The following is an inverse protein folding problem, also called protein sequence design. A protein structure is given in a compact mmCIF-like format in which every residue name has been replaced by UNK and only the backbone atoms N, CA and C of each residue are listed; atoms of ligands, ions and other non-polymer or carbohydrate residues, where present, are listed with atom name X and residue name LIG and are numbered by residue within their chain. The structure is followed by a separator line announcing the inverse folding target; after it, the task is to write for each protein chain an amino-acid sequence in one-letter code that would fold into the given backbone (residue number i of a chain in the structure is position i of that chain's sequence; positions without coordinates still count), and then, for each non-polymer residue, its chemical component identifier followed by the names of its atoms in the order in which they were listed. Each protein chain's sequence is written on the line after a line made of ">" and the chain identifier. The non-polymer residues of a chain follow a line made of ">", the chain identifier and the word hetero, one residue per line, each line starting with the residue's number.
data_IF_827500456720
#
_entry.id   IF_827500456720
#
_cell.length_a   1.000
_cell.length_b   1.000
_cell.length_c   1.000
_cell.angle_alpha   90.00
_cell.angle_beta   90.00
_cell.angle_gamma   90.00
#
_symmetry.space_group_name_H-M   'P 1'
#
loop_
_entity.id
_entity.type
_entity.pdbx_description
1 polymer ?
#
# COMPACT_ATOMS: atom_id res chain seq x y z
N UNK A 1 7.64 7.76 -2.82
CA UNK A 1 7.69 9.28 -3.21
C UNK A 1 8.27 9.58 -1.84
N UNK A 2 10.26 9.92 -1.41
CA UNK A 2 10.46 10.16 -0.18
C UNK A 2 10.89 11.42 0.16
N UNK A 3 10.36 12.67 -1.03
CA UNK A 3 10.51 14.19 -1.17
C UNK A 3 12.06 14.17 -1.22
N UNK A 4 12.77 13.42 -1.77
CA UNK A 4 14.30 13.54 -1.66
C UNK A 4 15.27 14.93 -1.98
N UNK A 5 14.06 15.42 -3.36
CA UNK A 5 14.31 16.52 -4.32
C UNK A 5 13.83 17.92 -3.84
N UNK A 6 12.92 17.82 -2.74
CA UNK A 6 12.30 18.53 -2.06
C UNK A 6 12.72 19.70 -1.61
N UNK A 7 12.87 20.69 -0.86
CA UNK A 7 13.80 21.61 0.18
C UNK A 7 12.73 21.67 1.79
N UNK A 8 13.38 21.15 2.40
CA UNK A 8 12.50 21.18 3.92
C UNK A 8 11.85 22.88 3.93
N UNK A 9 10.65 23.12 4.51
CA UNK A 9 9.98 24.59 4.46
C UNK A 9 8.97 24.81 3.36
N UNK A 10 9.56 24.05 2.45
CA UNK A 10 8.79 23.76 0.82
C UNK A 10 7.28 23.18 0.71
N UNK A 11 6.25 23.08 -0.03
CA UNK A 11 5.16 22.22 -0.50
C UNK A 11 5.94 21.53 -1.60
N UNK A 12 5.95 19.83 -1.57
CA UNK A 12 6.84 19.05 -2.57
C UNK A 12 5.79 19.32 -4.17
N UNK A 13 7.01 19.99 -5.13
CA UNK A 13 6.53 19.79 -6.63
C UNK A 13 6.09 19.06 -6.96
N UNK A 14 5.56 17.93 -7.27
CA UNK A 14 4.99 17.10 -7.87
C UNK A 14 3.18 17.02 -6.80
N UNK A 15 2.67 18.00 -6.13
CA UNK A 15 1.93 17.60 -5.20
C UNK A 15 1.39 19.48 -5.41
N UNK A 16 -0.05 19.02 -5.59
CA UNK A 16 -1.01 20.01 -5.52
C UNK A 16 -1.73 20.23 -4.63
N UNK A 17 -2.69 21.45 -3.67
CA UNK A 17 -3.19 21.30 -2.63
C UNK A 17 -4.27 22.72 -2.58
N UNK A 18 -5.11 22.42 -2.13
CA UNK A 18 -6.18 24.15 -1.85
C UNK A 18 -5.55 24.67 -0.55
N UNK A 19 -4.56 23.94 0.23
CA UNK A 19 -4.58 24.74 1.61
C UNK A 19 -2.95 24.67 1.86
N UNK A 20 -2.43 24.52 2.89
CA UNK A 20 -1.12 24.86 2.91
C UNK A 20 -0.43 23.62 3.69
N UNK A 21 0.95 23.40 3.39
CA UNK A 21 1.52 22.19 3.86
C UNK A 21 3.29 22.47 3.63
N UNK A 22 4.45 22.21 4.18
CA UNK A 22 5.33 21.97 4.26
C UNK A 22 6.34 20.34 4.96
N UNK A 23 7.15 20.49 4.02
CA UNK A 23 7.82 19.39 4.50
C UNK A 23 8.77 19.98 5.68
N UNK A 24 8.84 18.78 6.80
CA UNK A 24 9.87 19.05 7.91
C UNK A 24 10.37 18.13 8.07
N UNK A 25 11.09 17.53 9.17
CA UNK A 25 12.33 17.11 9.77
C UNK A 25 11.55 16.57 10.80
N UNK A 26 11.34 14.84 11.36
CA UNK A 26 10.79 14.41 12.68
C UNK A 26 11.70 14.28 13.13
N UNK A 27 12.10 14.65 14.56
CA UNK A 27 12.85 13.49 15.83
C UNK A 27 13.10 12.59 15.67
N UNK A 28 14.30 11.73 15.35
CA UNK A 28 14.27 10.59 15.48
C UNK A 28 13.64 9.54 14.18
N UNK A 29 13.23 10.20 13.39
CA UNK A 29 12.95 9.59 11.96
C UNK A 29 13.85 9.87 10.79
N UNK A 30 14.16 9.33 9.78
CA UNK A 30 14.43 9.58 8.00
C UNK A 30 13.86 10.04 7.63
N UNK A 31 14.43 10.55 6.70
CA UNK A 31 13.69 11.24 5.53
C UNK A 31 12.98 12.89 5.81
N UNK A 32 12.08 13.07 4.72
CA UNK A 32 11.64 13.73 4.97
C UNK A 32 10.01 13.89 4.99
N UNK A 33 8.95 14.90 5.81
CA UNK A 33 8.10 14.04 6.14
C UNK A 33 6.76 15.42 5.59
N UNK A 34 6.13 15.12 5.03
CA UNK A 34 5.22 15.91 4.70
C UNK A 34 4.08 16.56 5.87
N UNK A 35 4.01 17.83 5.99
CA UNK A 35 3.35 18.19 7.51
C UNK A 35 1.96 18.78 7.09
N UNK A 36 0.69 18.62 7.11
CA UNK A 36 -0.09 18.44 6.82
C UNK A 36 -1.25 19.89 6.66
N UNK A 37 -1.43 20.69 6.40
CA UNK A 37 -2.13 21.96 7.31
C UNK A 37 -4.18 21.79 7.00
N UNK A 38 -4.33 22.21 8.23
CA UNK A 38 -6.11 21.66 8.17
C UNK A 38 -6.85 22.23 7.39
N UNK A 39 -8.05 21.95 7.15
CA UNK A 39 -8.79 22.09 6.07
C UNK A 39 -8.84 21.89 4.52
N UNK A 40 -7.69 21.07 4.56
CA UNK A 40 -6.83 20.64 3.10
C UNK A 40 -7.12 19.10 2.20
N UNK A 41 -7.18 19.54 1.10
CA UNK A 41 -6.77 18.40 0.44
C UNK A 41 -5.65 18.39 -0.15
N UNK A 42 -4.90 16.69 -0.49
CA UNK A 42 -3.45 17.06 -0.78
C UNK A 42 -3.42 15.74 -2.08
N UNK A 43 -2.96 16.76 -3.08
CA UNK A 43 -3.45 15.86 -4.71
C UNK A 43 -1.67 15.50 -4.83
N UNK A 44 -0.94 13.53 -4.73
CA UNK A 44 0.01 14.00 -5.35
C UNK A 44 -0.47 13.44 -6.95
N UNK A 45 0.35 14.55 -7.67
CA UNK A 45 -0.24 14.78 -9.44
C UNK A 45 -0.03 13.91 -9.85
N UNK A 46 1.27 13.04 -9.62
CA UNK A 46 1.89 11.55 -10.56
C UNK A 46 0.99 10.67 -10.45
N UNK A 47 -0.09 10.30 -9.28
CA UNK A 47 -0.95 9.03 -9.40
C UNK A 47 -2.43 9.75 -10.26
N UNK A 48 -1.91 9.58 -11.56
CA UNK A 48 -2.92 9.63 -12.86
C UNK A 48 -4.21 8.33 -12.88
N UNK A 49 -3.93 7.00 -12.58
CA UNK A 49 -4.65 5.77 -12.80
C UNK A 49 -4.21 5.15 -11.52
N UNK A 50 -5.73 4.37 -11.15
CA UNK A 50 -5.47 3.61 -10.18
C UNK A 50 -5.90 2.27 -10.85
N UNK A 51 -5.08 1.18 -11.11
CA UNK A 51 -5.61 -0.32 -11.48
C UNK A 51 -6.31 -0.71 -10.14
N UNK A 52 -6.85 -1.71 -10.90
CA UNK A 52 -7.78 -2.97 -10.05
C UNK A 52 -6.75 -3.72 -9.19
N UNK A 53 -5.67 -3.66 -9.38
CA UNK A 53 -4.95 -4.41 -8.58
C UNK A 53 -3.58 -3.42 -8.00
N UNK A 54 -3.30 -2.96 -6.84
CA UNK A 54 -2.64 -1.99 -6.54
C UNK A 54 -2.45 -1.84 -5.01
N UNK A 55 -0.95 -2.07 -4.48
CA UNK A 55 -0.97 -1.58 -3.02
C UNK A 55 -0.33 0.15 -2.97
N UNK A 56 -1.28 0.23 -2.07
CA UNK A 56 -0.96 2.16 -1.47
C UNK A 56 -0.22 1.98 0.09
N UNK A 57 1.21 2.63 -0.09
CA UNK A 57 1.44 2.45 1.52
C UNK A 57 1.76 3.89 1.66
N UNK A 58 2.32 4.04 3.05
CA UNK A 58 2.46 5.59 3.16
C UNK A 58 2.74 5.23 5.50
N UNK A 59 3.52 6.11 5.64
CA UNK A 59 4.09 6.73 7.37
C UNK A 59 3.21 7.51 7.50
N UNK A 60 2.25 7.63 8.16
CA UNK A 60 1.45 8.27 9.30
C UNK A 60 1.60 8.86 10.66
N UNK A 61 2.13 10.06 11.12
CA UNK A 61 2.39 10.82 11.93
C UNK A 61 1.21 11.84 12.98
N UNK A 62 0.73 11.71 13.89
CA UNK A 62 0.31 12.89 14.99
C UNK A 62 1.49 13.57 15.79
N UNK A 63 1.17 14.69 16.45
CA UNK A 63 1.26 15.11 17.48
C UNK A 63 0.87 14.91 18.67
N UNK A 64 1.69 14.56 19.57
CA UNK A 64 1.88 13.94 20.70
C UNK A 64 0.29 14.02 21.57
N UNK A 65 -0.31 15.50 21.73
CA UNK A 65 -1.38 15.92 22.26
C UNK A 65 -2.58 15.66 21.36
N UNK A 66 -2.57 15.49 20.17
CA UNK A 66 -3.43 15.59 19.18
C UNK A 66 -4.75 15.45 19.90
N UNK A 67 -5.84 16.30 19.80
CA UNK A 67 -7.22 16.63 20.33
C UNK A 67 -8.09 15.78 19.18
N UNK A 68 -9.10 15.08 20.61
CA UNK A 68 -10.62 14.14 19.94
C UNK A 68 -11.45 14.78 19.22
N UNK A 69 -11.42 16.56 19.58
CA UNK A 69 -12.30 17.33 18.58
C UNK A 69 -11.55 17.79 17.49
N UNK A 70 -10.29 17.29 16.90
CA UNK A 70 -9.89 17.90 15.62
C UNK A 70 -10.09 16.78 14.31
N UNK A 71 -10.26 17.13 13.33
CA UNK A 71 -10.67 16.35 12.34
C UNK A 71 -10.03 14.69 12.18
N UNK A 72 -10.76 13.69 11.26
CA UNK A 72 -9.87 12.31 11.26
C UNK A 72 -8.63 12.88 9.88
N UNK A 73 -7.12 12.65 9.40
CA UNK A 73 -6.86 12.07 8.56
C UNK A 73 -7.81 11.36 7.51
N UNK A 74 -7.62 11.29 6.33
CA UNK A 74 -8.55 10.81 5.41
C UNK A 74 -7.63 10.30 4.29
N UNK A 75 -7.32 9.23 3.56
CA UNK A 75 -6.88 9.08 2.16
C UNK A 75 -8.38 8.05 1.52
N UNK A 76 -8.49 9.17 0.31
CA UNK A 76 -9.67 9.37 -0.62
C UNK A 76 -8.97 8.38 -2.11
N UNK A 77 -9.59 7.44 -2.11
CA UNK A 77 -9.37 6.26 -3.55
C UNK A 77 -10.42 6.73 -4.69
N UNK A 78 -10.10 7.97 -5.42
CA UNK A 78 -11.58 8.65 -6.30
C UNK A 78 -11.64 8.38 -7.29
N UNK A 79 -12.92 8.36 -8.18
CA UNK A 79 -12.88 8.69 -9.36
C UNK A 79 -13.10 10.14 -9.59
N UNK A 80 -12.37 10.99 -10.60
CA UNK A 80 -12.48 12.33 -11.03
C UNK A 80 -12.83 12.66 -12.62
N UNK A 81 -13.03 13.49 -13.06
CA UNK A 81 -13.20 13.97 -13.85
C UNK A 81 -12.03 14.98 -14.56
N UNK A 82 -11.44 15.39 -13.43
CA UNK A 82 -10.03 16.33 -13.42
C UNK A 82 -9.65 16.08 -11.74
N UNK A 83 -8.70 15.87 -12.14
CA UNK A 83 -7.79 15.78 -10.55
C UNK A 83 -8.24 16.78 -9.24
N UNK A 84 -8.27 18.14 -10.31
CA UNK A 84 -8.35 19.30 -9.00
C UNK A 84 -9.45 19.11 -8.83
N UNK A 85 -10.61 18.67 -9.28
CA UNK A 85 -12.09 18.36 -8.56
C UNK A 85 -12.23 18.06 -7.22
N UNK A 86 -10.68 17.02 -6.77
CA UNK A 86 -10.42 16.87 -5.60
C UNK A 86 -10.70 18.01 -4.54
N UNK A 87 -10.49 19.20 -4.82
CA UNK A 87 -10.40 20.16 -3.76
C UNK A 87 -11.34 20.71 -3.72
N UNK A 88 -13.39 20.73 -4.40
CA UNK A 88 -14.29 20.93 -4.29
C UNK A 88 -15.56 19.56 -4.07
N UNK A 89 -14.77 18.45 -4.09
CA UNK A 89 -15.68 17.10 -3.73
C UNK A 89 -14.98 16.22 -2.84
N UNK A 90 -13.96 16.33 -2.05
CA UNK A 90 -13.01 15.63 -0.97
C UNK A 90 -12.36 16.36 0.33
N UNK A 91 -13.07 17.76 0.12
CA UNK A 91 -12.52 18.44 1.21
C UNK A 91 -13.96 18.30 2.62
N UNK A 92 -13.06 18.84 3.85
CA UNK A 92 -14.49 18.94 4.16
C UNK A 92 -15.47 19.87 4.51
N UNK A 93 -16.81 18.68 4.13
CA UNK A 93 -18.27 19.40 3.80
C UNK A 93 -18.09 19.80 2.47
N UNK A 94 -16.78 19.25 1.91
CA UNK A 94 -17.26 18.91 0.04
C UNK A 94 -18.59 18.99 -0.45
N UNK A 95 -18.67 18.84 -1.65
CA UNK A 95 -19.88 18.49 -2.45
C UNK A 95 -20.22 16.40 -2.49
N UNK A 96 -20.37 15.69 -1.64
CA UNK A 96 -20.69 14.72 -0.95
C UNK A 96 -21.64 13.98 -2.16
N UNK A 97 -22.63 14.78 -2.55
CA UNK A 97 -23.38 14.25 -4.05
C UNK A 97 -22.26 13.77 -5.23
N UNK A 98 -21.00 13.77 -5.32
CA UNK A 98 -20.04 13.95 -6.61
C UNK A 98 -18.96 12.86 -5.86
N UNK A 99 -19.19 12.45 -4.93
CA UNK A 99 -17.94 11.40 -4.26
C UNK A 99 -18.01 9.86 -4.99
N UNK A 100 -17.20 9.48 -5.57
CA UNK A 100 -17.02 8.34 -6.11
C UNK A 100 -15.82 7.70 -5.76
N UNK A 101 -15.95 6.63 -4.91
CA UNK A 101 -14.61 5.74 -4.97
C UNK A 101 -14.68 5.49 -3.18
N UNK A 102 -13.45 5.34 -2.56
CA UNK A 102 -13.51 4.79 -1.24
C UNK A 102 -12.51 5.49 -0.05
N UNK A 103 -13.48 6.48 0.54
CA UNK A 103 -12.62 6.64 1.84
C UNK A 103 -12.18 5.85 2.96
N UNK A 104 -10.94 6.39 3.79
CA UNK A 104 -10.45 5.57 4.54
C UNK A 104 -10.10 6.73 5.91
N UNK A 105 -10.45 6.77 7.00
CA UNK A 105 -10.09 7.70 7.52
C UNK A 105 -9.34 6.90 9.04
N UNK A 106 -8.48 7.75 9.32
CA UNK A 106 -7.67 7.75 10.74
C UNK A 106 -7.47 8.67 11.51
N UNK A 107 -8.21 8.36 12.85
CA UNK A 107 -7.67 8.89 13.82
C UNK A 107 -7.18 9.01 15.45
N UNK A 108 -6.22 9.56 15.53
CA UNK A 108 -5.55 9.43 16.76
C UNK A 108 -6.02 8.67 18.52
N UNK A 109 -7.58 9.07 18.74
CA UNK A 109 -8.46 9.07 19.49
C UNK A 109 -9.34 8.62 19.43
N UNK A 110 -10.74 8.35 20.20
CA UNK A 110 -11.64 7.61 20.63
C UNK A 110 -12.01 8.77 21.44
N UNK A 111 -14.00 8.68 21.58
CA UNK A 111 -14.51 9.26 22.88
C UNK A 111 -14.14 9.42 23.74
N UNK A 112 -13.22 7.72 24.17
CA UNK A 112 -12.90 7.61 25.61
C UNK A 112 -11.09 7.78 25.68
N UNK A 113 -10.30 8.38 24.51
CA UNK A 113 -9.24 8.44 24.94
C UNK A 113 -8.07 7.47 24.97
N UNK A 114 -8.35 6.34 25.19
CA UNK A 114 -8.27 4.97 25.27
C UNK A 114 -7.07 4.09 24.28
N UNK A 115 -8.21 4.85 22.81
CA UNK A 115 -7.49 4.28 21.89
C UNK A 115 -7.68 5.25 20.76
N UNK A 116 -7.19 4.42 19.42
CA UNK A 116 -7.46 5.37 18.24
C UNK A 116 -8.54 4.89 17.53
N UNK A 117 -9.23 5.08 16.73
CA UNK A 117 -10.57 4.81 15.49
C UNK A 117 -10.05 4.55 14.03
N UNK A 118 -10.47 3.76 13.45
CA UNK A 118 -10.45 4.03 11.89
C UNK A 118 -11.93 4.04 10.96
N UNK A 119 -12.32 4.79 10.19
CA UNK A 119 -13.88 4.24 10.12
C UNK A 119 -13.18 4.08 7.73
N UNK A 120 -14.32 3.78 7.42
CA UNK A 120 -14.24 3.65 5.86
C UNK A 120 -15.87 3.90 5.38
N UNK A 121 -15.73 4.93 4.05
CA UNK A 121 -17.09 5.07 3.33
C UNK A 121 -16.84 4.66 1.93
N UNK A 122 -17.53 3.94 1.39
CA UNK A 122 -17.38 3.80 0.00
C UNK A 122 -18.79 4.25 -0.71
N UNK A 123 -18.53 5.08 -1.82
CA UNK A 123 -19.30 5.94 -3.17
C UNK A 123 -19.01 5.44 -3.91
N UNK A 124 -20.96 5.53 -4.90
CA UNK A 124 -20.90 5.59 -6.12
C UNK A 124 -22.17 6.68 -6.31
N UNK A 125 -21.08 7.33 -6.85
CA UNK A 125 -21.82 8.98 -7.54
C UNK A 125 -22.66 9.62 -6.37
N UNK A 126 -22.00 9.28 -6.01
CA UNK A 126 -23.08 10.46 -4.02
C UNK A 126 -23.38 9.43 -3.19
N UNK A 127 -23.72 8.24 -3.78
CA UNK A 127 -24.45 7.30 -2.69
C UNK A 127 -23.71 6.86 -1.77
N UNK A 128 -23.86 6.85 -0.53
CA UNK A 128 -23.13 5.95 0.48
C UNK A 128 -23.43 4.90 0.00
N UNK A 129 -22.43 3.64 -0.30
CA UNK A 129 -22.69 2.51 -0.87
C UNK A 129 -22.61 1.40 0.86
N UNK A 130 -21.53 1.53 1.63
CA UNK A 130 -21.20 0.77 3.16
C UNK A 130 -20.24 2.04 3.49
N UNK A 131 -20.56 1.71 4.75
CA UNK A 131 -19.95 2.67 5.95
C UNK A 131 -19.60 1.53 6.83
N UNK A 132 -18.58 1.93 7.97
CA UNK A 132 -18.74 1.33 9.27
C UNK A 132 -16.97 1.68 10.24
N UNK A 133 -16.95 2.03 11.38
CA UNK A 133 -16.33 2.29 12.25
C UNK A 133 -15.40 1.37 13.37
N UNK A 134 -14.61 1.37 13.99
CA UNK A 134 -13.56 0.47 14.60
C UNK A 134 -12.64 1.24 15.33
N UNK A 135 -12.58 0.79 16.47
CA UNK A 135 -11.35 0.72 17.19
C UNK A 135 -10.40 0.51 17.14
N UNK A 136 -8.81 1.03 17.20
CA UNK A 136 -7.57 0.98 16.48
C UNK A 136 -6.73 0.76 18.01
N UNK A 137 -5.84 0.08 18.23
CA UNK A 137 -4.21 0.07 18.73
C UNK A 137 -2.93 0.34 17.94
N UNK A 138 -3.31 0.80 16.99
CA UNK A 138 -1.79 0.40 16.31
C UNK A 138 -1.93 2.00 15.32
N UNK A 139 -2.79 2.90 15.86
CA UNK A 139 -3.05 4.47 15.95
C UNK A 139 -3.53 5.37 17.18
N UNK A 140 -2.65 5.68 18.06
CA UNK A 140 -3.53 6.18 19.23
C UNK A 140 -2.63 6.60 19.78
N UNK A 141 -2.95 8.07 19.96
CA UNK A 141 -2.31 9.24 21.00
C UNK A 141 -0.75 9.02 20.94
N UNK A 142 -0.14 9.38 22.34
CA UNK A 142 1.57 9.67 22.35
C UNK A 142 1.94 7.93 22.76
N UNK A 143 1.24 6.98 22.56
CA UNK A 143 1.70 5.76 22.72
C UNK A 143 2.82 5.07 21.61
N UNK A 144 1.63 5.03 20.55
CA UNK A 144 1.25 4.82 19.29
C UNK A 144 1.35 6.12 17.61
N UNK A 145 1.68 6.91 18.28
CA UNK A 145 1.19 8.15 17.07
C UNK A 145 1.89 8.16 15.75
N UNK A 146 2.52 7.37 15.68
CA UNK A 146 3.38 6.71 14.13
C UNK A 146 2.63 5.63 13.57
N UNK A 147 2.65 5.37 13.00
CA UNK A 147 1.72 3.89 11.48
C UNK A 147 2.24 3.62 10.38
N UNK A 148 2.86 2.59 10.40
CA UNK A 148 2.32 2.38 8.64
C UNK A 148 1.05 1.89 8.23
N UNK A 149 0.87 2.43 7.27
CA UNK A 149 -0.60 2.05 6.40
C UNK A 149 -0.70 1.35 4.97
N UNK A 150 -1.06 0.30 4.89
CA UNK A 150 -1.10 0.10 3.76
C UNK A 150 -2.53 -0.69 3.13
N UNK A 151 -3.13 -0.20 2.13
CA UNK A 151 -4.43 -0.20 1.44
C UNK A 151 -4.20 -0.72 -0.07
N UNK A 152 -4.60 -2.31 0.22
CA UNK A 152 -4.68 -3.29 -1.14
C UNK A 152 -5.74 -3.22 -1.58
N UNK A 153 -5.84 -2.94 -2.72
CA UNK A 153 -7.13 -2.77 -3.90
C UNK A 153 -6.85 -4.19 -4.52
N UNK A 154 -7.63 -5.24 -4.38
CA UNK A 154 -7.62 -6.19 -5.66
C UNK A 154 -9.69 -6.43 -6.22
N UNK A 155 -9.13 -5.51 -7.81
CA UNK A 155 -10.71 -5.85 -8.36
C UNK A 155 -11.51 -4.79 -7.32
N UNK A 156 -12.25 -5.40 -7.22
CA UNK A 156 -13.70 -4.58 -6.08
C UNK A 156 -13.11 -4.81 -4.50
N UNK A 157 -12.36 -5.44 -4.13
CA UNK A 157 -12.17 -5.75 -2.69
C UNK A 157 -10.88 -4.99 -2.17
N UNK A 158 -11.10 -4.49 -1.16
CA UNK A 158 -10.09 -3.13 -0.72
C UNK A 158 -9.75 -4.18 0.98
N UNK A 159 -8.18 -4.02 1.08
CA UNK A 159 -7.89 -3.87 2.24
C UNK A 159 -7.06 -3.30 3.12
N UNK A 160 -7.16 -2.69 4.01
CA UNK A 160 -6.72 -2.12 4.73
C UNK A 160 -6.31 -2.29 6.36
N UNK A 161 -4.17 -2.14 6.21
CA UNK A 161 -3.97 -2.52 7.37
C UNK A 161 -3.07 -1.28 7.98
N UNK A 162 -2.99 -1.39 9.12
CA UNK A 162 -2.41 -0.14 10.22
C UNK A 162 -1.37 -0.80 10.75
N UNK A 163 0.17 -0.54 10.69
CA UNK A 163 1.11 -1.51 10.76
C UNK A 163 0.72 -3.05 10.04
N UNK A 164 1.17 -4.15 10.84
CA UNK A 164 0.55 -5.46 10.17
C UNK A 164 -0.73 -5.78 10.57
N UNK A 165 -1.48 -5.28 11.04
CA UNK A 165 -3.10 -5.47 11.90
C UNK A 165 -3.92 -4.93 10.41
N UNK A 166 -4.69 -6.62 10.02
CA UNK A 166 -5.74 -6.01 9.11
C UNK A 166 -6.88 -5.58 9.32
N UNK A 167 -7.07 -4.17 9.82
CA UNK A 167 -8.45 -3.35 10.11
C UNK A 167 -9.64 -3.67 9.37
N UNK A 168 -9.31 -3.57 7.78
CA UNK A 168 -10.63 -3.62 7.23
C UNK A 168 -10.46 -4.51 5.99
N UNK A 169 -11.43 -5.37 6.56
CA UNK A 169 -11.43 -6.36 4.65
C UNK A 169 -12.80 -5.89 4.25
N UNK A 170 -12.98 -5.59 2.97
CA UNK A 170 -13.88 -5.07 2.03
C UNK A 170 -14.18 -5.65 0.84
N UNK A 171 -15.14 -6.78 0.22
CA UNK A 171 -15.32 -7.03 -0.57
C UNK A 171 -15.68 -6.86 -1.84
N UNK A 172 -16.43 -5.63 -1.58
CA UNK A 172 -17.00 -4.95 -2.38
C UNK A 172 -16.85 -3.29 -2.43
N UNK A 173 -16.06 -3.09 -1.98
CA UNK A 173 -15.26 -1.67 -1.65
C UNK A 173 -15.70 -0.64 -2.88
N UNK A 174 -15.44 -1.15 -4.35
CA UNK A 174 -15.57 -0.81 -5.42
C UNK A 174 -16.41 -1.07 -6.34
N UNK A 175 -16.79 -0.25 -7.30
CA UNK A 175 -17.79 -0.60 -8.34
C UNK A 175 -17.66 -0.80 -9.51
N UNK A 176 -17.87 -2.29 -9.78
CA UNK A 176 -17.24 -3.48 -10.89
C UNK A 176 -17.37 -2.77 -12.04
N UNK A 177 -16.15 -2.59 -12.99
CA UNK A 177 -16.17 -1.85 -14.42
C UNK A 177 -15.94 -0.30 -14.48
N UNK A 178 -16.08 0.37 -13.04
CA UNK A 178 -15.23 1.68 -12.29
C UNK A 178 -13.56 2.20 -12.66
N UNK A 179 -13.36 2.58 -13.30
CA UNK A 179 -11.89 3.04 -13.71
C UNK A 179 -12.00 4.15 -12.88
N UNK A 180 -10.88 3.80 -11.27
CA UNK A 180 -10.49 4.68 -10.49
C UNK A 180 -9.17 5.27 -10.47
N UNK A 181 -8.86 7.11 -10.53
CA UNK A 181 -7.96 7.76 -11.18
C UNK A 181 -7.12 8.48 -10.46
N UNK A 182 -7.57 8.18 -9.00
CA UNK A 182 -6.84 9.57 -8.63
C UNK A 182 -7.02 9.39 -6.75
N UNK A 183 -5.69 9.60 -6.08
CA UNK A 183 -5.90 9.49 -4.62
C UNK A 183 -5.66 11.06 -4.06
N UNK A 184 -6.51 11.29 -3.07
CA UNK A 184 -5.80 12.70 -2.37
C UNK A 184 -5.98 12.33 -0.99
N UNK A 185 -5.73 12.64 0.01
CA UNK A 185 -4.94 12.73 1.07
C UNK A 185 -5.87 14.06 2.02
N UNK A 186 -6.75 14.02 2.62
CA UNK A 186 -7.69 15.09 3.12
C UNK A 186 -7.59 15.40 4.68
N UNK A 187 -7.60 16.71 5.28
CA UNK A 187 -7.64 16.96 6.70
C UNK A 187 -8.91 17.86 6.68
N UNK A 188 -9.54 18.16 8.11
CA UNK A 188 -11.07 18.82 8.16
C UNK A 188 -9.85 20.00 9.50
N UNK A 189 -10.73 20.58 10.21
CA UNK A 189 -10.63 21.50 11.47
C UNK A 189 -10.01 20.69 12.40
N UNK A 190 -8.90 21.32 12.89
CA UNK A 190 -7.68 20.85 14.35
C UNK A 190 -8.67 22.13 15.24
N UNK A 191 -8.65 21.30 16.38
CA UNK A 191 -9.19 21.82 17.20
C UNK A 191 -8.21 23.16 18.41
N UNK A 192 -6.92 22.30 17.93
CA UNK A 192 -5.57 22.86 18.97
C UNK A 192 -4.49 23.02 17.92
N UNK A 193 -4.35 24.54 17.53
CA UNK A 193 -3.08 25.35 16.94
C UNK A 193 -1.66 24.24 16.57
N UNK A 194 -1.62 23.20 17.71
CA UNK A 194 -0.34 22.52 17.30
C UNK A 194 -1.21 20.86 16.67
N UNK A 195 -2.32 20.92 16.39
CA UNK A 195 -2.84 19.38 15.63
C UNK A 195 -2.02 19.69 14.47
N UNK A 196 -1.56 18.21 13.69
CA UNK A 196 -1.00 18.43 12.84
C UNK A 196 -1.12 16.33 12.42
N UNK A 197 -1.14 16.74 10.99
CA UNK A 197 -0.49 15.12 10.86
C UNK A 197 0.18 15.59 9.68
N UNK A 198 1.52 14.16 9.74
CA UNK A 198 2.14 14.50 8.87
C UNK A 198 2.75 12.56 8.04
N UNK A 199 2.69 13.01 6.49
CA UNK A 199 2.93 11.91 5.96
C UNK A 199 4.59 11.48 4.87
N UNK A 200 4.69 10.27 4.92
CA UNK A 200 6.09 10.02 4.05
C UNK A 200 5.82 8.66 3.76
N UNK A 201 6.96 8.35 3.11
CA UNK A 201 7.47 7.16 2.53
C UNK A 201 5.81 6.77 2.08
N UNK A 202 5.49 7.97 1.35
CA UNK A 202 4.20 7.23 -0.17
C UNK A 202 4.86 6.61 -1.36
N UNK A 203 4.22 5.21 -1.41
CA UNK A 203 4.50 4.10 -2.23
C UNK A 203 3.17 3.63 -3.27
N UNK A 204 2.97 3.66 -4.60
CA UNK A 204 2.05 2.85 -5.22
C UNK A 204 2.72 1.91 -6.09
N UNK A 205 2.14 0.79 -5.54
CA UNK A 205 3.01 -0.48 -6.24
C UNK A 205 1.82 -1.02 -6.78
N UNK A 206 1.64 -0.43 -8.43
CA UNK A 206 0.93 -1.06 -9.33
C UNK A 206 0.93 -2.72 -9.57
N UNK A 207 -0.11 -3.48 -8.89
CA UNK A 207 -0.17 -4.64 -8.99
C UNK A 207 0.81 -5.33 -9.68
N UNK A 208 1.64 -6.71 -8.82
CA UNK A 208 1.87 -7.68 -9.24
C UNK A 208 0.88 -8.46 -9.62
N UNK A 209 0.30 -9.15 -11.27
CA UNK A 209 -0.80 -9.66 -11.58
C UNK A 209 -1.13 -10.53 -10.85
N UNK A 210 -2.23 -10.69 -10.23
CA UNK A 210 -2.85 -11.87 -9.69
C UNK A 210 -1.71 -12.54 -9.97
N UNK A 211 -0.93 -13.29 -9.00
CA UNK A 211 -0.39 -14.32 -9.15
C UNK A 211 -0.92 -15.94 -9.77
N UNK A 212 -2.13 -15.51 -9.35
CA UNK A 212 -3.04 -16.82 -9.29
C UNK A 212 -3.52 -17.04 -11.22
N UNK A 213 -3.83 -15.65 -11.36
CA UNK A 213 -4.36 -15.18 -12.92
C UNK A 213 -3.28 -15.61 -14.01
N UNK A 214 -1.94 -15.18 -13.59
CA UNK A 214 -0.76 -15.39 -14.31
C UNK A 214 -0.49 -16.99 -14.55
N UNK A 215 -0.55 -17.32 -13.26
CA UNK A 215 -0.04 -18.66 -12.72
C UNK A 215 -0.81 -19.46 -13.67
N UNK A 216 -2.59 -19.88 -13.89
CA UNK A 216 -3.09 -19.95 -13.93
C UNK A 216 -3.72 -19.87 -15.47
N UNK A 217 -3.72 -18.75 -15.83
CA UNK A 217 -4.62 -18.34 -17.16
C UNK A 217 -3.34 -18.35 -17.96
N UNK A 218 -2.14 -17.85 -17.46
CA UNK A 218 -0.98 -17.28 -18.55
C UNK A 218 -0.34 -18.31 -19.02
N UNK A 219 -0.24 -19.12 -17.87
CA UNK A 219 0.59 -20.53 -17.52
C UNK A 219 1.90 -20.27 -17.06
N UNK A 220 2.85 -18.62 -16.63
CA UNK A 220 3.59 -18.23 -16.16
C UNK A 220 3.32 -17.18 -15.80
N UNK A 221 4.56 -16.95 -14.55
CA UNK A 221 4.31 -15.90 -13.55
C UNK A 221 5.97 -15.50 -13.53
N UNK A 222 6.11 -14.04 -13.95
CA UNK A 222 7.54 -13.34 -13.42
C UNK A 222 7.31 -12.67 -11.67
N UNK A 223 8.64 -12.64 -11.17
CA UNK A 223 8.96 -11.80 -9.82
C UNK A 223 10.01 -11.59 -9.81
N UNK A 224 10.30 -10.25 -9.46
CA UNK A 224 11.59 -9.43 -8.34
C UNK A 224 11.67 -9.76 -7.43
N UNK A 225 10.38 -10.21 -6.61
CA UNK A 225 10.20 -9.90 -5.24
C UNK A 225 10.18 -11.11 -4.23
N UNK A 226 10.89 -12.09 -4.69
CA UNK A 226 12.21 -12.78 -4.42
C UNK A 226 13.47 -12.42 -4.26
N UNK A 227 13.83 -11.92 -2.83
CA UNK A 227 15.37 -11.68 -2.51
C UNK A 227 16.04 -12.54 -1.98
N UNK A 228 17.59 -12.52 -2.12
CA UNK A 228 18.41 -13.33 -1.87
C UNK A 228 19.35 -12.31 -1.29
N UNK A 229 20.45 -13.23 0.01
CA UNK A 229 21.34 -12.34 0.03
C UNK A 229 22.49 -12.55 -0.73
N UNK A 230 23.37 -11.76 -0.95
CA UNK A 230 24.30 -11.24 -1.86
C UNK A 230 24.76 -12.75 -2.23
N UNK A 231 25.51 -13.06 -2.83
CA UNK A 231 26.20 -14.25 -3.38
C UNK A 231 25.68 -15.46 -3.02
N UNK A 232 24.40 -15.45 -2.46
CA UNK A 232 23.58 -16.64 -1.89
C UNK A 232 22.46 -17.41 -2.33
N UNK A 233 22.20 -18.37 -2.15
CA UNK A 233 20.85 -18.72 -2.67
C UNK A 233 19.41 -19.31 -1.13
N UNK A 234 19.87 -18.14 -0.01
CA UNK A 234 19.38 -17.99 1.15
C UNK A 234 18.50 -17.02 0.66
N UNK A 235 16.85 -17.31 0.61
CA UNK A 235 15.64 -16.54 0.44
C UNK A 235 15.82 -15.35 1.83
N UNK A 236 15.51 -13.77 1.54
CA UNK A 236 15.76 -12.99 2.68
C UNK A 236 14.21 -12.93 2.87
N UNK A 237 14.04 -12.73 4.37
CA UNK A 237 12.23 -13.02 5.22
C UNK A 237 11.14 -12.09 4.21
N UNK A 238 11.87 -10.83 4.11
CA UNK A 238 11.02 -9.87 2.98
C UNK A 238 10.65 -10.82 1.55
N UNK A 239 10.67 -11.92 0.96
CA UNK A 239 10.04 -12.63 0.30
C UNK A 239 8.79 -13.72 0.53
N UNK A 240 8.90 -13.43 2.14
CA UNK A 240 7.54 -14.57 2.43
C UNK A 240 6.16 -14.28 1.89
N UNK A 241 6.22 -13.35 1.84
CA UNK A 241 4.59 -12.49 0.90
C UNK A 241 4.38 -13.11 -0.59
N UNK A 242 5.33 -13.14 -1.13
CA UNK A 242 5.36 -14.19 -2.84
C UNK A 242 5.37 -15.45 -2.41
N UNK A 243 6.10 -16.11 -1.85
CA UNK A 243 6.08 -17.31 -1.63
C UNK A 243 5.12 -17.89 -0.48
N UNK A 244 4.20 -17.27 -0.04
CA UNK A 244 2.74 -17.66 0.44
C UNK A 244 1.79 -17.38 -0.73
N UNK A 245 1.68 -16.46 -1.06
CA UNK A 245 1.09 -15.85 -2.40
C UNK A 245 0.71 -17.25 -3.77
N UNK A 246 2.17 -17.74 -3.94
CA UNK A 246 2.46 -18.56 -5.00
C UNK A 246 1.83 -19.93 -4.18
N UNK A 247 2.12 -20.12 -2.96
CA UNK A 247 1.99 -21.22 -2.39
C UNK A 247 0.39 -21.54 -1.99
N UNK A 248 0.19 -20.15 -1.68
CA UNK A 248 -1.96 -20.62 -1.96
C UNK A 248 -2.45 -20.65 -2.92
N UNK A 249 -1.58 -20.34 -4.20
CA UNK A 249 -2.45 -21.02 -6.04
C UNK A 249 -2.43 -22.11 -6.44
N UNK A 250 -1.17 -23.13 -5.37
CA UNK A 250 -0.85 -23.78 -5.41
C UNK A 250 -2.01 -25.01 -5.17
N UNK A 251 -2.03 -24.38 -3.69
CA UNK A 251 -3.12 -24.95 -2.49
C UNK A 251 -4.60 -24.72 -3.21
N UNK A 252 -4.61 -24.11 -3.67
CA UNK A 252 -6.18 -23.80 -4.32
C UNK A 252 -6.54 -24.54 -5.41
N UNK A 253 -5.01 -25.20 -6.51
CA UNK A 253 -4.70 -25.86 -7.38
C UNK A 253 -4.26 -26.85 -7.11
N UNK A 254 -5.21 -27.99 -7.01
CA UNK A 254 -4.28 -29.08 -6.75
C UNK A 254 -3.34 -29.92 -7.96
N UNK A 255 -3.77 -30.06 -8.93
CA UNK A 255 -3.71 -30.10 -10.56
C UNK A 255 -2.08 -29.98 -10.96
N UNK A 256 -1.96 -28.13 -10.80
CA UNK A 256 -1.22 -27.71 -11.08
C UNK A 256 0.01 -27.96 -10.40
N UNK A 257 1.22 -28.08 -12.12
CA UNK A 257 2.54 -28.56 -11.81
C UNK A 257 3.02 -27.26 -12.31
N UNK A 258 4.24 -26.66 -11.63
CA UNK A 258 5.14 -25.32 -11.64
C UNK A 258 6.53 -25.66 -12.01
N UNK A 259 7.47 -25.12 -12.84
CA UNK A 259 8.92 -25.06 -13.03
C UNK A 259 9.18 -23.86 -12.59
N UNK A 260 10.38 -23.73 -11.66
CA UNK A 260 10.83 -22.72 -10.89
C UNK A 260 12.16 -22.29 -11.79
N UNK A 261 12.06 -21.30 -12.39
CA UNK A 261 13.14 -20.80 -13.27
C UNK A 261 14.07 -19.59 -12.59
N UNK A 262 14.99 -20.00 -12.17
CA UNK A 262 15.94 -18.79 -11.76
C UNK A 262 16.75 -17.84 -12.24
N UNK A 263 16.42 -16.83 -12.65
CA UNK A 263 17.47 -16.08 -13.05
C UNK A 263 18.58 -15.19 -12.12
N UNK A 264 19.27 -14.45 -12.47
CA UNK A 264 20.28 -13.49 -11.74
C UNK A 264 20.23 -12.17 -12.25
N UNK A 265 20.78 -10.97 -12.14
CA UNK A 265 21.14 -9.75 -12.31
C UNK A 265 22.67 -10.48 -13.63
N UNK A 266 23.12 -9.34 -14.65
CA UNK A 266 24.10 -9.25 -15.39
C UNK A 266 25.38 -8.99 -14.96
N UNK A 267 25.40 -9.16 -13.20
CA UNK A 267 26.62 -8.69 -12.87
C UNK A 267 27.58 -9.94 -12.65
N UNK A 268 28.59 -10.03 -13.25
CA UNK A 268 29.49 -10.76 -12.70
C UNK A 268 29.97 -11.56 -14.25
N UNK A 269 30.50 -13.22 -13.82
CA UNK A 269 30.27 -13.95 -15.30
C UNK A 269 29.41 -14.92 -15.82
N UNK A 270 29.12 -14.95 -16.73
CA UNK A 270 27.78 -15.94 -16.98
C UNK A 270 28.02 -17.44 -16.55
N UNK A 271 29.18 -17.73 -16.26
CA UNK A 271 29.15 -19.16 -16.03
C UNK A 271 28.95 -18.95 -13.81
N UNK A 272 29.39 -18.46 -13.46
CA UNK A 272 28.87 -18.08 -11.98
C UNK A 272 27.19 -17.57 -12.02
N UNK A 273 26.55 -16.69 -12.68
CA UNK A 273 25.35 -16.73 -12.76
C UNK A 273 24.36 -17.86 -12.87
N UNK A 274 24.58 -18.37 -14.08
CA UNK A 274 24.43 -19.65 -14.36
C UNK A 274 24.35 -20.47 -12.71
N UNK A 275 25.54 -20.93 -12.66
CA UNK A 275 25.22 -22.00 -11.23
C UNK A 275 25.15 -21.45 -9.97
N UNK A 276 24.54 -19.95 -9.47
CA UNK A 276 24.00 -19.64 -8.62
C UNK A 276 22.61 -19.27 -8.95
N UNK A 277 22.10 -19.17 -10.09
CA UNK A 277 20.52 -19.28 -10.41
C UNK A 277 20.07 -20.84 -10.30
N UNK A 278 20.68 -21.78 -10.43
CA UNK A 278 19.82 -23.43 -9.81
C UNK A 278 19.85 -23.44 -8.19
N UNK A 279 20.76 -23.41 -7.49
CA UNK A 279 20.52 -22.93 -5.92
C UNK A 279 19.67 -22.00 -5.74
N UNK A 280 19.24 -20.87 -6.25
CA UNK A 280 18.14 -20.35 -5.81
C UNK A 280 16.97 -20.41 -5.78
N UNK A 281 16.73 -20.89 -7.52
CA UNK A 281 15.41 -22.18 -8.20
C UNK A 281 15.05 -23.38 -6.83
N UNK A 282 16.21 -24.08 -6.27
CA UNK A 282 16.00 -24.35 -5.60
C UNK A 282 15.54 -24.54 -4.20
N UNK A 283 16.31 -23.27 -3.58
CA UNK A 283 15.41 -22.48 -2.35
C UNK A 283 14.02 -22.47 -2.26
N UNK A 284 13.78 -21.09 -3.71
CA UNK A 284 12.72 -21.38 -3.39
C UNK A 284 11.22 -22.51 -4.02
N UNK A 285 12.03 -23.66 -4.48
CA UNK A 285 11.14 -24.65 -4.21
C UNK A 285 10.67 -25.19 -2.97
N UNK A 286 11.80 -25.37 -2.17
CA UNK A 286 11.80 -25.88 -0.77
C UNK A 286 10.72 -25.28 0.18
N UNK A 287 10.90 -23.73 0.06
CA UNK A 287 10.10 -23.13 1.12
C UNK A 287 8.54 -23.51 0.92
N UNK A 288 7.96 -23.70 0.23
CA UNK A 288 6.67 -23.62 0.02
C UNK A 288 6.05 -25.12 0.54
N UNK A 289 7.42 -26.12 -0.15
CA UNK A 289 6.83 -27.59 0.78
C UNK A 289 7.33 -27.50 2.23
N UNK A 290 8.11 -26.87 2.87
CA UNK A 290 8.62 -26.95 4.12
C UNK A 290 7.91 -25.96 4.86
N UNK A 291 6.58 -24.49 4.30
CA UNK A 291 6.33 -24.00 5.69
C UNK A 291 5.01 -24.16 4.89
N UNK A 292 4.24 -24.43 3.72
CA UNK A 292 3.30 -23.99 3.04
C UNK A 292 2.31 -25.34 3.18
N UNK A 293 3.15 -26.75 3.24
CA UNK A 293 2.87 -28.36 2.43
C UNK A 293 2.39 -28.27 1.18
N UNK A 294 2.94 -28.07 0.26
CA UNK A 294 2.85 -28.06 -1.03
C UNK A 294 3.58 -29.52 -1.29
N UNK A 295 3.33 -30.40 -1.84
CA UNK A 295 3.98 -31.66 -2.33
C UNK A 295 5.42 -31.44 -3.32
N UNK A 296 6.41 -31.42 -2.91
CA UNK A 296 7.68 -31.63 -3.69
C UNK A 296 7.40 -31.70 -5.42
N UNK A 297 6.78 -33.13 -5.62
CA UNK A 297 6.61 -33.55 -7.12
C UNK A 297 6.11 -32.70 -7.56
N UNK A 298 5.57 -31.45 -7.23
CA UNK A 298 4.61 -30.54 -8.46
C UNK A 298 5.78 -29.37 -8.80
N UNK A 299 7.07 -29.51 -8.11
CA UNK A 299 7.55 -28.68 -8.49
C UNK A 299 9.18 -28.93 -8.93
N UNK A 300 9.37 -28.76 -9.93
CA UNK A 300 10.73 -28.48 -10.94
C UNK A 300 11.40 -27.46 -10.95
N UNK A 301 12.64 -27.27 -10.96
CA UNK A 301 13.50 -26.35 -10.32
C UNK A 301 14.52 -26.06 -11.97
N UNK A 302 14.92 -24.62 -12.30
CA UNK A 302 16.08 -24.95 -13.41
C UNK A 302 16.39 -23.43 -12.96
N UNK A 303 17.98 -23.33 -13.84
CA UNK A 303 18.85 -21.80 -13.71
C UNK A 303 19.09 -21.66 -14.92
N UNK A 304 18.79 -20.53 -15.43
CA UNK A 304 18.89 -19.79 -16.45
C UNK A 304 20.28 -18.27 -16.49
N UNK A 305 20.83 -18.29 -15.19
CA UNK A 305 21.72 -17.28 -14.60
C UNK A 305 21.11 -16.02 -15.34
N UNK A 306 21.86 -15.00 -16.56
CA UNK A 306 21.24 -13.77 -16.63
C UNK A 306 20.81 -13.90 -18.20
N UNK A 307 20.18 -14.72 -18.85
CA UNK A 307 19.76 -15.26 -20.06
C UNK A 307 18.34 -15.16 -19.78
N UNK A 308 17.60 -14.75 -20.61
CA UNK A 308 15.67 -14.19 -20.46
C UNK A 308 15.78 -13.69 -19.19
N UNK A 309 15.95 -12.98 -18.44
CA UNK A 309 15.14 -12.42 -17.56
C UNK A 309 13.84 -11.84 -17.10
#
# INVERSE_FOLDING_TARGET
>A
EEFAQDAIGDFPAQWNTNSTGELVNVEGRDGKWLSLSKDGVFLPEFVTALPENFTLEFDLICNDDFSFYSTAFSVNLCRLAAQKDAFNIWKQYGQQQNRDGVQVSFHPQDAGGGQGRTNYIAYDKGSELMKNETATMQFYGKEKRESHVSIWRQKTRLRVYINEEKVWDLPRAFVTGTTYNSVCFTTGGFHQSQDRYLISNLKLAVGAPDTRNKLITEGRFSTSGILFDSGSDRIKPESYGVLKDIATVLKENPAVKVKIIGHTDSDGEDAANLDLSKPRALSVSKAPTSEFSIEASRMTTDGKGEKDP
#
